data_IF_371471564831
#
_entry.id   IF_371471564831
#
_cell.length_a   1.000
_cell.length_b   1.000
_cell.length_c   1.000
_cell.angle_alpha   90.00
_cell.angle_beta   90.00
_cell.angle_gamma   90.00
#
_symmetry.space_group_name_H-M   'P 1'
#
loop_
_entity.id
_entity.type
_entity.pdbx_description
1 polymer ?
#
# COMPACT_ATOMS: atom_id res chain seq x y z
N UNK A 1 2.59 0.75 13.81
CA UNK A 1 3.11 0.30 13.10
C UNK A 1 4.69 0.22 12.93
N UNK A 2 5.21 1.33 13.03
CA UNK A 2 6.87 1.21 13.51
C UNK A 2 7.22 1.10 14.80
N UNK A 3 6.32 2.26 15.73
CA UNK A 3 6.34 1.85 16.95
C UNK A 3 5.74 0.43 17.53
N UNK A 4 5.54 -0.27 17.12
CA UNK A 4 4.07 -1.23 17.20
C UNK A 4 3.38 -1.31 17.95
N UNK A 5 2.48 -0.30 18.12
CA UNK A 5 1.36 0.35 19.02
C UNK A 5 -0.08 -0.08 18.02
N UNK A 6 0.14 -0.61 16.65
CA UNK A 6 -0.22 -0.90 15.90
C UNK A 6 -0.27 -3.00 16.16
N UNK A 7 -1.99 -3.54 16.29
CA UNK A 7 -1.85 -4.99 16.19
C UNK A 7 -0.85 -5.51 14.72
N UNK A 8 -0.64 -5.07 13.66
CA UNK A 8 -0.36 -4.96 12.56
C UNK A 8 1.79 -4.83 12.86
N UNK A 9 2.19 -5.95 12.54
CA UNK A 9 3.87 -5.96 12.45
C UNK A 9 3.85 -5.08 11.16
N UNK A 10 5.68 -4.64 11.27
CA UNK A 10 5.33 -3.11 9.95
C UNK A 10 5.91 -4.03 8.78
N UNK A 11 6.39 -5.44 8.90
CA UNK A 11 6.71 -6.15 7.64
C UNK A 11 5.66 -6.75 7.18
N UNK A 12 4.54 -6.63 7.23
CA UNK A 12 3.00 -6.84 7.00
C UNK A 12 2.47 -5.38 6.21
N UNK A 13 2.90 -4.58 6.09
CA UNK A 13 2.42 -3.00 5.76
C UNK A 13 2.64 -3.09 4.56
N UNK A 14 3.39 -3.57 3.95
CA UNK A 14 3.54 -4.19 2.27
C UNK A 14 2.21 -4.50 1.80
N UNK A 15 1.75 -5.47 2.48
CA UNK A 15 1.08 -6.24 1.91
C UNK A 15 -0.45 -5.55 2.21
N UNK A 16 -0.48 -5.04 3.36
CA UNK A 16 -1.89 -4.03 3.46
C UNK A 16 -1.74 -2.70 2.61
N UNK A 17 -0.40 -2.09 2.57
CA UNK A 17 -0.98 -1.33 1.21
C UNK A 17 -1.27 -1.81 0.11
N UNK A 18 -0.87 -2.93 -0.19
CA UNK A 18 -1.49 -3.34 -1.44
C UNK A 18 -2.59 -3.94 -1.99
N UNK A 19 -3.12 -4.91 -0.66
CA UNK A 19 -4.58 -4.94 -0.55
C UNK A 19 -5.65 -3.89 -0.39
N UNK A 20 -5.07 -2.33 0.51
CA UNK A 20 -5.82 -1.40 0.28
C UNK A 20 -5.94 -0.56 -0.99
N UNK A 21 -4.91 -0.39 -1.53
CA UNK A 21 -4.45 0.32 -2.76
C UNK A 21 -5.37 -0.66 -4.18
N UNK A 22 -5.60 -2.12 -3.88
CA UNK A 22 -6.17 -2.53 -4.77
C UNK A 22 -5.34 -2.89 -6.12
N UNK A 23 -3.76 -2.63 -6.32
CA UNK A 23 -3.16 -2.99 -6.98
C UNK A 23 -2.94 -1.66 -8.09
N UNK A 24 -3.15 -0.52 -7.65
CA UNK A 24 -3.46 0.82 -8.75
C UNK A 24 -2.32 1.50 -7.91
N UNK A 25 -1.90 3.12 -9.35
CA UNK A 25 -1.44 3.90 -8.87
C UNK A 25 -1.98 5.04 -8.21
N UNK A 26 -1.36 5.43 -7.08
CA UNK A 26 -2.16 6.91 -6.25
C UNK A 26 -1.18 7.69 -6.32
N UNK A 27 -0.03 7.72 -7.13
CA UNK A 27 1.39 8.62 -6.74
C UNK A 27 0.35 9.87 -6.53
N UNK A 28 -0.18 10.29 -7.82
CA UNK A 28 -1.06 11.58 -8.12
C UNK A 28 -2.08 11.80 -7.23
N UNK A 29 -2.56 11.22 -6.13
CA UNK A 29 -3.15 11.58 -5.15
C UNK A 29 -2.29 12.22 -4.00
N UNK A 30 -1.16 11.52 -3.61
CA UNK A 30 -0.24 11.01 -2.72
C UNK A 30 0.68 12.38 -2.66
N UNK A 31 0.63 12.99 -4.07
CA UNK A 31 1.61 14.14 -4.14
C UNK A 31 0.52 15.32 -3.69
N UNK A 32 -0.40 15.17 -4.37
CA UNK A 32 -1.38 16.52 -3.82
C UNK A 32 -1.80 16.13 -2.12
N UNK A 33 -1.77 15.78 -1.91
CA UNK A 33 -1.69 15.19 -0.64
C UNK A 33 -0.83 15.33 0.49
N UNK A 34 0.69 15.96 0.21
CA UNK A 34 1.85 16.25 1.06
C UNK A 34 2.36 14.98 1.51
N UNK A 35 2.10 13.59 0.74
CA UNK A 35 2.96 12.66 1.34
C UNK A 35 4.44 12.94 0.61
N UNK A 36 4.98 13.63 -0.14
CA UNK A 36 5.97 14.03 -0.53
C UNK A 36 6.28 15.06 0.64
N UNK A 37 6.36 15.59 1.38
CA UNK A 37 6.23 16.56 2.44
C UNK A 37 7.18 16.08 3.59
N UNK A 38 7.65 14.96 3.39
CA UNK A 38 8.89 14.16 4.42
C UNK A 38 9.59 14.44 4.58
N UNK A 39 10.99 14.03 5.37
CA UNK A 39 12.59 13.96 5.21
C UNK A 39 13.25 13.20 4.09
N UNK A 40 11.62 12.14 3.67
CA UNK A 40 12.40 10.87 2.72
C UNK A 40 11.55 12.07 1.15
N UNK A 41 11.02 12.65 1.16
CA UNK A 41 10.50 13.50 -0.03
C UNK A 41 10.19 12.30 -1.42
N UNK A 42 10.24 12.23 -2.49
CA UNK A 42 9.86 11.72 -3.31
C UNK A 42 9.93 10.40 -3.15
N UNK A 43 10.60 9.72 -2.24
CA UNK A 43 10.87 8.33 -1.32
C UNK A 43 9.24 7.67 -1.36
N UNK A 44 8.78 8.05 -1.03
CA UNK A 44 7.54 8.25 -0.24
C UNK A 44 6.71 7.37 -1.19
N UNK A 45 6.46 8.12 -2.34
CA UNK A 45 5.53 8.04 -3.70
C UNK A 45 5.48 6.31 -3.70
N UNK A 46 6.81 5.60 -3.80
CA UNK A 46 6.56 4.26 -3.34
C UNK A 46 5.88 3.53 -3.08
N UNK A 47 4.89 3.85 -2.30
CA UNK A 47 4.39 3.55 -1.16
C UNK A 47 2.61 3.56 -1.93
N UNK A 48 2.48 4.96 -2.74
CA UNK A 48 1.89 5.24 -3.64
C UNK A 48 1.36 4.40 -4.60
N UNK A 49 2.50 4.14 -5.80
CA UNK A 49 2.51 2.83 -7.04
C UNK A 49 2.31 1.94 -6.41
N UNK A 50 1.07 0.73 -6.09
CA UNK A 50 0.76 -0.62 -5.88
C UNK A 50 0.64 -1.61 -6.48
N UNK A 51 0.50 -1.09 -7.96
CA UNK A 51 0.62 -1.44 -9.44
C UNK A 51 1.42 -2.87 -9.20
N UNK A 52 0.75 -4.27 -9.47
CA UNK A 52 1.19 -5.56 -9.59
C UNK A 52 2.51 -5.41 -11.07
N UNK A 53 2.39 -4.51 -11.92
CA UNK A 53 3.83 -4.53 -12.93
C UNK A 53 4.70 -3.78 -12.31
N UNK A 54 4.61 -3.60 -11.06
CA UNK A 54 5.67 -2.49 -10.28
C UNK A 54 6.44 -3.80 -8.65
N UNK A 55 5.35 -4.22 -8.48
CA UNK A 55 5.48 -5.82 -7.30
C UNK A 55 5.00 -7.21 -8.41
N UNK A 56 5.86 -7.74 -8.84
CA UNK A 56 5.63 -9.04 -9.52
C UNK A 56 4.57 -10.22 -9.45
N UNK A 57 3.30 -10.75 -10.01
CA UNK A 57 2.16 -10.80 -9.72
C UNK A 57 2.40 -12.36 -8.51
N UNK A 58 1.49 -12.45 -7.25
CA UNK A 58 1.18 -12.99 -7.02
C UNK A 58 -0.09 -13.63 -8.08
N UNK A 59 -0.29 -14.87 -8.39
CA UNK A 59 -1.53 -15.13 -9.19
C UNK A 59 -2.77 -15.28 -8.09
N UNK A 60 -3.43 -14.14 -8.12
CA UNK A 60 -4.72 -14.70 -7.14
C UNK A 60 -5.48 -15.48 -7.95
N UNK A 61 -5.23 -16.43 -8.57
CA UNK A 61 -6.21 -17.28 -8.53
C UNK A 61 -6.10 -18.62 -7.83
N UNK A 62 -7.24 -19.43 -7.33
CA UNK A 62 -6.91 -19.81 -6.09
C UNK A 62 -5.79 -21.60 -6.52
N UNK A 63 -5.44 -21.73 -5.14
CA UNK A 63 -4.35 -22.47 -5.67
C UNK A 63 -4.54 -23.30 -3.82
N UNK A 64 -4.72 -24.62 -3.49
CA UNK A 64 -4.71 -25.29 -2.83
C UNK A 64 -3.45 -26.05 -3.13
N UNK A 65 -2.84 -26.46 -2.58
CA UNK A 65 -2.13 -27.56 -2.24
C UNK A 65 -0.53 -26.93 -3.05
N UNK A 66 0.87 -26.53 -2.12
CA UNK A 66 1.46 -27.21 -2.29
C UNK A 66 2.54 -26.61 -0.32
N UNK A 67 3.27 -27.06 -0.03
CA UNK A 67 4.87 -26.73 1.04
C UNK A 67 5.85 -26.38 -0.31
N UNK A 68 6.11 -25.37 -0.05
CA UNK A 68 7.47 -24.85 -0.77
C UNK A 68 7.13 -24.20 -1.60
N UNK A 69 6.94 -22.83 -1.32
CA UNK A 69 7.09 -21.56 -2.01
C UNK A 69 7.77 -20.34 -1.17
N UNK A 70 9.39 -20.78 -0.80
CA UNK A 70 9.46 -19.32 -0.25
C UNK A 70 9.82 -18.56 -1.51
N UNK A 71 8.76 -17.75 -2.36
CA UNK A 71 8.75 -16.85 -2.98
C UNK A 71 8.41 -15.47 -2.09
N UNK A 72 9.41 -15.38 -1.30
CA UNK A 72 9.03 -14.35 -0.62
C UNK A 72 8.86 -13.43 -1.69
N UNK A 73 7.62 -12.61 -1.48
CA UNK A 73 7.26 -11.18 -2.01
C UNK A 73 7.99 -9.82 -1.94
N UNK A 74 8.42 -9.67 -3.33
CA UNK A 74 9.93 -8.87 -3.30
C UNK A 74 8.99 -7.57 -2.86
N UNK A 75 8.60 -7.31 -1.68
CA UNK A 75 8.35 -6.09 -1.49
C UNK A 75 9.61 -5.46 -0.99
N UNK A 76 10.08 -4.11 -1.83
CA UNK A 76 10.87 -3.51 -1.90
C UNK A 76 11.45 -3.58 -0.16
N UNK A 77 12.24 -4.15 -0.10
CA UNK A 77 12.96 -4.33 1.47
C UNK A 77 13.65 -3.07 1.98
N UNK A 78 12.63 -1.99 1.94
CA UNK A 78 12.84 -0.79 2.69
C UNK A 78 13.46 -0.42 3.70
N UNK A 79 14.89 -0.12 3.42
CA UNK A 79 15.59 0.29 4.48
C UNK A 79 14.77 1.16 5.29
N UNK A 80 15.89 1.80 6.53
CA UNK A 80 15.21 2.74 7.58
C UNK A 80 15.15 4.25 6.82
N UNK A 81 15.58 4.13 5.51
CA UNK A 81 14.98 6.20 5.07
C UNK A 81 13.72 5.96 4.44
N UNK A 82 13.41 5.13 4.61
CA UNK A 82 11.84 5.24 4.03
C UNK A 82 10.77 5.23 5.71
N UNK A 83 11.33 5.34 6.41
CA UNK A 83 10.99 5.82 8.17
C UNK A 83 10.09 7.08 8.12
N UNK A 84 10.34 7.93 7.69
CA UNK A 84 10.06 9.29 7.82
C UNK A 84 8.64 9.30 7.00
N UNK A 85 8.43 8.47 5.59
CA UNK A 85 7.37 7.95 5.33
C UNK A 85 5.69 8.42 5.86
N UNK A 86 6.28 7.20 7.02
CA UNK A 86 5.03 6.76 7.75
C UNK A 86 4.81 8.42 8.50
N UNK A 87 5.25 9.01 8.72
CA UNK A 87 5.09 10.44 9.75
C UNK A 87 3.46 10.94 8.45
N UNK A 88 3.28 10.56 7.20
CA UNK A 88 2.33 11.23 6.77
C UNK A 88 1.62 9.92 5.55
N UNK A 89 1.29 8.72 6.95
CA UNK A 89 0.75 7.06 6.80
C UNK A 89 -1.02 7.79 6.49
N UNK A 90 -1.24 8.96 7.68
CA UNK A 90 -2.78 8.73 7.04
C UNK A 90 -2.80 9.56 5.55
N UNK A 91 -2.73 10.67 5.23
CA UNK A 91 -2.75 11.50 4.00
C UNK A 91 -2.37 10.17 2.47
N UNK A 92 -1.62 9.40 2.71
CA UNK A 92 -1.51 7.63 1.78
C UNK A 92 -2.82 6.89 2.07
N UNK A 93 -3.25 6.92 3.21
CA UNK A 93 -4.38 5.95 3.75
C UNK A 93 -5.87 6.82 2.90
N UNK A 94 -5.59 7.91 2.75
CA UNK A 94 -6.76 8.89 2.48
C UNK A 94 -7.15 8.41 0.63
N UNK A 95 -5.93 8.94 0.05
CA UNK A 95 -5.83 8.09 -0.80
C UNK A 95 -6.97 6.94 -1.56
N UNK A 96 -6.32 6.04 -1.01
CA UNK A 96 -6.68 4.74 -1.14
C UNK A 96 -8.40 4.56 -0.32
N UNK A 97 -8.53 5.12 0.38
CA UNK A 97 -10.01 4.82 0.98
C UNK A 97 -10.81 5.56 0.06
N UNK A 98 -10.61 7.13 -0.24
CA UNK A 98 -11.62 7.55 -1.11
C UNK A 98 -12.02 6.78 -2.17
N UNK A 99 -11.40 6.30 -3.53
CA UNK A 99 -11.63 5.71 -4.36
C UNK A 99 -12.63 3.93 -3.64
N UNK A 100 -12.12 3.53 -2.49
CA UNK A 100 -13.06 2.44 -2.56
C UNK A 100 -14.45 2.71 -2.01
N UNK A 101 -14.54 4.18 -1.20
CA UNK A 101 -15.75 4.52 -1.27
C UNK A 101 -16.75 5.00 -1.84
N UNK A 102 -15.99 5.74 -3.14
CA UNK A 102 -16.38 5.92 -4.29
C UNK A 102 -17.18 4.60 -5.41
N UNK A 103 -16.38 3.70 -4.72
CA UNK A 103 -16.77 2.44 -6.05
C UNK A 103 -18.32 1.93 -5.03
N UNK A 104 -18.16 1.99 -3.92
CA UNK A 104 -18.89 1.50 -2.80
C UNK A 104 -20.23 2.10 -2.98
N UNK A 105 -20.10 3.79 -3.13
CA UNK A 105 -21.26 4.15 -2.86
C UNK A 105 -22.31 4.33 -4.33
N UNK A 106 -21.05 4.25 -5.64
CA UNK A 106 -21.54 4.17 -6.78
C UNK A 106 -22.39 1.79 -7.22
N UNK A 107 -21.76 0.80 -6.43
CA UNK A 107 -22.12 0.13 -6.58
C UNK A 107 -23.40 -0.23 -5.34
N UNK A 108 -23.88 0.46 -4.26
CA UNK A 108 -24.68 -0.22 -3.45
C UNK A 108 -25.12 1.38 -2.85
N UNK A 109 -24.51 2.86 -3.31
CA UNK A 109 -25.24 3.68 -3.00
C UNK A 109 -26.75 4.52 -3.60
N UNK A 110 -26.87 3.43 -4.55
CA UNK A 110 -28.46 3.66 -5.18
C UNK A 110 -29.56 2.53 -4.44
N UNK A 111 -29.61 3.30 -3.00
CA UNK A 111 -30.85 2.41 -2.44
C UNK A 111 -31.46 3.52 -1.63
#
# INVERSE_FOLDING_TARGET
>A
MYFKTDRCPIEATADMHFCAAQGRDHTECCRRNGVTTTLAGTKCLTFCDQRPDRYVPLPFRGALRHPFTLLTFRITKLDYSYVPCYDRFEQMKQCFYNEIREKASRQYGSR
#
